data_IF_206361387683
#
_entry.id   IF_206361387683
#
_cell.length_a   1.000
_cell.length_b   1.000
_cell.length_c   1.000
_cell.angle_alpha   90.00
_cell.angle_beta   90.00
_cell.angle_gamma   90.00
#
_symmetry.space_group_name_H-M   'P 1'
#
loop_
_entity.id
_entity.type
_entity.pdbx_description
1 polymer ?
#
# COMPACT_ATOMS: atom_id res chain seq x y z
N UNK A 1 -13.81 -6.07 -26.48
CA UNK A 1 -13.11 -5.90 -25.57
C UNK A 1 -12.81 -6.48 -24.45
N UNK A 2 -14.09 -6.68 -23.31
CA UNK A 2 -14.04 -7.27 -22.35
C UNK A 2 -13.55 -8.63 -21.70
N UNK A 3 -13.73 -9.72 -23.24
CA UNK A 3 -12.48 -10.73 -23.33
C UNK A 3 -11.39 -10.53 -23.23
N UNK A 4 -10.70 -9.49 -23.66
CA UNK A 4 -9.41 -9.06 -23.96
C UNK A 4 -9.03 -8.61 -22.75
N UNK A 5 -10.04 -7.79 -22.10
CA UNK A 5 -9.11 -7.18 -20.46
C UNK A 5 -9.12 -8.22 -19.96
N UNK A 6 -10.26 -9.54 -19.94
CA UNK A 6 -10.35 -10.47 -18.97
C UNK A 6 -8.73 -11.02 -19.10
N UNK A 7 -8.41 -11.38 -20.69
CA UNK A 7 -7.25 -12.48 -20.95
C UNK A 7 -6.05 -11.75 -19.91
N UNK A 8 -6.10 -10.13 -20.16
CA UNK A 8 -4.45 -10.19 -19.71
C UNK A 8 -4.18 -9.57 -18.01
N UNK A 9 -5.62 -9.53 -17.33
CA UNK A 9 -6.09 -9.69 -16.21
C UNK A 9 -5.55 -11.52 -15.79
N UNK A 10 -5.77 -12.03 -16.30
CA UNK A 10 -5.10 -13.36 -15.77
C UNK A 10 -3.94 -14.14 -16.12
N UNK A 11 -3.26 -13.01 -17.13
CA UNK A 11 -1.80 -13.43 -17.19
C UNK A 11 -1.16 -12.69 -16.16
N UNK A 12 -1.75 -11.48 -15.59
CA UNK A 12 -1.46 -10.90 -14.72
C UNK A 12 -1.25 -11.46 -13.09
N UNK A 13 -2.80 -12.25 -12.90
CA UNK A 13 -2.28 -12.95 -11.95
C UNK A 13 -1.47 -14.33 -12.10
N UNK A 14 -1.13 -14.86 -12.87
CA UNK A 14 -0.38 -15.80 -13.03
C UNK A 14 1.01 -14.97 -12.72
N UNK A 15 1.37 -13.78 -13.40
CA UNK A 15 2.64 -13.32 -12.88
C UNK A 15 2.93 -12.78 -11.41
N UNK A 16 1.86 -12.61 -10.47
CA UNK A 16 1.62 -12.90 -9.17
C UNK A 16 1.74 -13.78 -8.52
N UNK A 17 0.75 -14.55 -8.65
CA UNK A 17 0.78 -16.06 -8.38
C UNK A 17 2.49 -16.64 -8.34
N UNK A 18 3.32 -16.35 -9.31
CA UNK A 18 4.86 -16.71 -9.65
C UNK A 18 5.68 -16.02 -8.67
N UNK A 19 5.22 -14.67 -8.05
CA UNK A 19 6.11 -13.89 -7.54
C UNK A 19 5.68 -13.92 -5.56
N UNK A 20 4.87 -14.70 -5.81
CA UNK A 20 4.27 -15.48 -3.90
C UNK A 20 3.91 -14.29 -2.95
N UNK A 21 4.04 -14.88 -1.60
CA UNK A 21 3.88 -13.81 -0.60
C UNK A 21 5.03 -11.93 -1.06
N UNK A 22 5.69 -11.82 -1.14
CA UNK A 22 6.10 -10.88 -1.90
C UNK A 22 5.44 -9.73 -2.79
N UNK A 23 5.26 -10.68 -3.46
CA UNK A 23 4.45 -9.35 -4.78
C UNK A 23 5.80 -9.33 -5.36
N UNK A 24 5.48 -8.34 -6.66
CA UNK A 24 6.84 -7.92 -7.28
C UNK A 24 6.27 -6.31 -8.00
N UNK A 25 7.55 -6.07 -7.74
CA UNK A 25 7.30 -4.49 -8.09
C UNK A 25 6.41 -4.18 -9.19
N UNK A 26 5.42 -2.76 -9.20
CA UNK A 26 4.90 -2.33 -10.22
C UNK A 26 5.66 -2.18 -12.06
N UNK A 27 6.81 -1.57 -11.23
CA UNK A 27 7.26 -1.13 -12.89
C UNK A 27 7.54 -2.68 -13.62
N UNK A 28 7.77 -3.65 -13.09
CA UNK A 28 8.49 -4.97 -13.46
C UNK A 28 6.97 -5.52 -13.72
N UNK A 29 5.71 -5.51 -13.09
CA UNK A 29 4.42 -6.33 -13.50
C UNK A 29 4.35 -5.72 -15.07
N UNK A 30 4.33 -4.00 -14.68
CA UNK A 30 3.76 -3.58 -16.66
C UNK A 30 5.01 -4.03 -17.17
N UNK A 31 6.26 -4.42 -17.03
CA UNK A 31 7.27 -4.57 -18.50
C UNK A 31 6.86 -5.69 -18.52
N UNK A 32 6.71 -7.07 -17.83
CA UNK A 32 6.42 -8.23 -18.37
C UNK A 32 5.01 -8.03 -19.22
N UNK A 33 4.15 -7.63 -18.39
CA UNK A 33 2.63 -7.68 -19.44
C UNK A 33 2.95 -6.89 -20.58
N UNK A 34 3.74 -5.30 -20.93
CA UNK A 34 4.20 -5.05 -22.25
C UNK A 34 4.80 -6.60 -22.57
N UNK A 35 5.36 -7.33 -22.92
CA UNK A 35 6.04 -8.24 -23.59
C UNK A 35 5.16 -9.35 -24.13
N UNK A 36 3.98 -9.75 -23.35
CA UNK A 36 2.76 -10.07 -23.90
C UNK A 36 2.14 -9.68 -25.10
N UNK A 37 2.12 -8.45 -24.67
CA UNK A 37 0.75 -7.84 -25.56
C UNK A 37 2.14 -6.35 -26.88
N UNK A 38 2.98 -7.02 -27.17
CA UNK A 38 3.87 -6.52 -27.81
C UNK A 38 3.55 -6.06 -29.04
N UNK A 39 2.25 -7.22 -29.61
CA UNK A 39 1.80 -7.23 -31.10
C UNK A 39 0.73 -5.57 -31.03
N UNK A 40 0.52 -5.23 -29.79
CA UNK A 40 -0.40 -3.90 -30.03
C UNK A 40 0.32 -2.82 -29.87
N UNK A 41 -0.09 -1.83 -30.44
CA UNK A 41 1.04 -0.10 -30.02
C UNK A 41 0.94 0.24 -28.51
N UNK A 42 1.99 0.83 -28.65
CA UNK A 42 2.59 1.12 -27.37
C UNK A 42 1.19 1.60 -26.52
N UNK A 43 0.47 2.38 -26.91
CA UNK A 43 -1.03 3.62 -26.24
C UNK A 43 -1.56 2.51 -25.60
N UNK A 44 -1.66 1.24 -26.51
CA UNK A 44 -2.82 0.57 -26.79
C UNK A 44 -2.51 -0.56 -25.49
N UNK A 45 -0.90 -0.80 -25.25
CA UNK A 45 -0.68 -1.87 -24.10
C UNK A 45 -0.67 -0.87 -22.65
N UNK A 46 -0.25 0.42 -22.92
CA UNK A 46 -0.37 1.05 -21.55
C UNK A 46 -1.92 1.14 -20.76
N UNK A 47 -3.05 1.36 -22.10
CA UNK A 47 -4.65 1.22 -21.67
C UNK A 47 -4.58 -0.27 -20.88
N UNK A 48 -4.05 -1.42 -21.65
CA UNK A 48 -5.07 -2.53 -21.71
C UNK A 48 -4.19 -3.12 -20.24
N UNK A 49 -3.09 -2.88 -20.15
CA UNK A 49 -1.74 -2.63 -18.54
C UNK A 49 -2.47 -1.94 -17.46
N UNK A 50 -3.03 -0.91 -17.56
CA UNK A 50 -3.94 -0.30 -16.57
C UNK A 50 -5.02 -0.65 -16.13
N UNK A 51 -5.83 -0.75 -17.12
CA UNK A 51 -7.07 -1.50 -17.16
C UNK A 51 -6.74 -2.79 -16.19
N UNK A 52 -6.03 -3.92 -16.29
CA UNK A 52 -5.56 -4.84 -16.29
C UNK A 52 -5.47 -4.81 -14.73
N UNK A 53 -4.28 -3.91 -14.13
CA UNK A 53 -4.13 -3.81 -12.95
C UNK A 53 -5.53 -3.08 -11.64
N UNK A 54 -6.25 -2.15 -12.84
CA UNK A 54 -7.58 -1.89 -12.15
C UNK A 54 -8.28 -2.29 -11.38
N UNK A 55 -8.46 -3.49 -12.73
CA UNK A 55 -9.81 -4.59 -12.71
C UNK A 55 -9.09 -5.67 -11.34
N UNK A 56 -8.08 -6.38 -11.15
CA UNK A 56 -7.69 -7.34 -10.05
C UNK A 56 -7.48 -6.44 -8.91
N UNK A 57 -7.37 -5.13 -8.92
CA UNK A 57 -7.36 -4.57 -7.31
C UNK A 57 -9.03 -4.28 -7.35
N UNK A 58 -10.02 -4.03 -8.02
CA UNK A 58 -11.28 -3.55 -8.06
C UNK A 58 -12.26 -5.20 -7.55
N UNK A 59 -11.44 -6.31 -7.86
CA UNK A 59 -12.14 -7.35 -7.55
C UNK A 59 -11.56 -8.06 -6.51
N UNK A 60 -10.36 -7.33 -6.01
CA UNK A 60 -9.26 -7.85 -4.42
C UNK A 60 -9.34 -9.17 -4.73
N UNK A 61 -8.68 -9.66 -5.95
CA UNK A 61 -7.42 -10.65 -6.36
C UNK A 61 -6.18 -10.20 -6.07
N UNK A 62 -5.41 -9.18 -6.44
CA UNK A 62 -4.59 -8.70 -6.11
C UNK A 62 -4.53 -7.12 -5.09
N UNK A 63 -3.34 -6.79 -4.16
CA UNK A 63 -3.41 -5.66 -3.46
C UNK A 63 -2.19 -4.76 -3.69
N UNK A 64 -1.96 -3.59 -3.85
CA UNK A 64 -1.15 -2.83 -4.03
C UNK A 64 -0.44 -2.36 -2.62
N UNK A 65 0.65 -2.72 -2.35
CA UNK A 65 1.86 -2.92 -0.87
C UNK A 65 2.73 -1.67 -1.43
N UNK A 66 3.44 -1.35 -0.33
CA UNK A 66 4.76 -0.38 -0.54
C UNK A 66 6.02 -1.49 0.26
N UNK A 67 6.70 -1.76 -0.21
CA UNK A 67 8.07 -2.09 0.12
C UNK A 67 8.95 -1.76 -0.43
N UNK A 68 10.75 -1.95 0.15
CA UNK A 68 11.77 -1.16 -0.24
C UNK A 68 11.92 -2.25 -1.57
N UNK A 69 12.64 -1.32 -2.50
CA UNK A 69 13.59 -1.88 -3.40
C UNK A 69 14.84 -2.19 -3.28
N UNK A 70 15.75 -2.98 -4.48
CA UNK A 70 17.63 -3.04 -4.37
C UNK A 70 18.12 -1.86 -3.77
N UNK A 71 17.44 -0.65 -4.16
CA UNK A 71 18.27 0.67 -3.19
C UNK A 71 17.41 1.04 -2.17
N UNK A 72 16.88 0.61 -1.67
CA UNK A 72 15.97 0.95 -0.36
C UNK A 72 15.14 2.03 -0.64
N UNK A 73 14.80 2.02 -2.12
CA UNK A 73 14.08 3.29 -2.01
C UNK A 73 12.21 2.30 -1.72
N UNK A 74 11.60 3.15 -1.02
CA UNK A 74 9.90 2.62 -1.18
C UNK A 74 9.06 2.82 -2.24
N UNK A 75 8.73 1.94 -2.99
CA UNK A 75 7.87 1.78 -4.03
C UNK A 75 6.81 0.72 -4.00
N UNK A 76 5.94 0.64 -4.69
CA UNK A 76 4.67 0.20 -4.91
C UNK A 76 5.07 -1.10 -5.32
N UNK A 77 4.99 -2.44 -5.23
CA UNK A 77 4.93 -4.03 -5.68
C UNK A 77 2.75 -3.95 -5.77
N UNK A 78 2.81 -5.32 -6.35
CA UNK A 78 1.65 -5.70 -6.66
C UNK A 78 1.47 -7.15 -6.13
N UNK A 79 0.79 -7.72 -5.29
CA UNK A 79 0.64 -9.31 -4.39
C UNK A 79 -0.33 -9.52 -5.05
N UNK A 80 -0.13 -11.00 -5.29
CA UNK A 80 -1.57 -11.95 -5.81
C UNK A 80 -2.39 -11.66 -3.72
N UNK A 81 -3.36 -12.17 -4.10
CA UNK A 81 -3.94 -12.31 -2.87
C UNK A 81 -4.75 -13.53 -3.16
N UNK A 82 -4.58 -14.45 -1.42
CA UNK A 82 -5.33 -15.94 -1.31
C UNK A 82 -6.41 -15.39 -1.27
N UNK A 83 -7.27 -16.84 -1.30
CA UNK A 83 -8.81 -16.39 -1.45
C UNK A 83 -9.26 -15.80 0.33
N UNK A 84 -8.55 -16.75 1.10
CA UNK A 84 -8.28 -15.74 2.75
C UNK A 84 -8.40 -14.69 2.31
N UNK A 85 -7.42 -14.00 1.97
CA UNK A 85 -6.92 -12.72 2.06
C UNK A 85 -8.17 -11.72 1.18
N UNK A 86 -7.99 -12.34 0.18
CA UNK A 86 -9.35 -11.79 -0.88
C UNK A 86 -10.68 -11.31 -0.22
N UNK A 87 -11.46 -12.51 0.64
CA UNK A 87 -12.58 -12.16 1.39
C UNK A 87 -12.14 -11.18 2.35
N UNK A 88 -11.45 -11.15 3.44
CA UNK A 88 -10.84 -10.08 4.27
C UNK A 88 -11.37 -8.63 4.07
N UNK A 89 -10.34 -8.59 2.41
CA UNK A 89 -10.44 -6.93 2.14
C UNK A 89 -12.05 -6.91 1.25
N UNK A 90 -12.87 -8.06 0.94
CA UNK A 90 -14.27 -7.78 0.56
C UNK A 90 -15.45 -7.35 2.23
N UNK A 91 -14.79 -8.51 2.67
CA UNK A 91 -15.38 -7.69 3.92
C UNK A 91 -15.11 -6.17 5.00
N UNK A 92 -14.12 -5.94 4.61
CA UNK A 92 -14.21 -4.55 4.78
C UNK A 92 -15.11 -3.77 4.55
N UNK A 93 -15.39 -2.57 5.55
CA UNK A 93 -16.51 -1.34 5.43
C UNK A 93 -15.94 -0.56 4.25
N UNK A 94 -17.51 -0.05 2.99
CA UNK A 94 -17.36 0.29 2.19
C UNK A 94 -15.76 1.70 2.07
N UNK A 95 -16.01 2.55 3.23
CA UNK A 95 -15.10 3.51 3.60
C UNK A 95 -13.97 3.35 3.71
N UNK A 96 -13.63 2.04 4.44
CA UNK A 96 -12.02 1.28 4.58
C UNK A 96 -11.29 1.04 2.92
N UNK A 97 -12.54 -0.03 1.79
CA UNK A 97 -12.24 -0.31 0.76
C UNK A 97 -11.99 1.38 0.00
N UNK A 98 -12.65 2.09 0.53
CA UNK A 98 -12.30 3.05 -0.26
C UNK A 98 -11.10 4.21 -0.03
N UNK A 99 -10.70 4.33 1.38
CA UNK A 99 -9.59 4.78 1.53
C UNK A 99 -8.51 3.72 0.97
N UNK A 100 -8.41 2.76 0.82
CA UNK A 100 -7.56 1.50 0.43
C UNK A 100 -7.39 2.24 -1.08
N UNK A 101 -8.25 2.44 -1.87
CA UNK A 101 -8.38 2.73 -3.42
C UNK A 101 -7.64 4.25 -3.41
N UNK A 102 -8.19 5.26 -2.24
CA UNK A 102 -7.65 6.53 -2.35
C UNK A 102 -5.85 6.62 -2.41
N UNK A 103 -5.70 5.86 -0.66
CA UNK A 103 -4.15 5.67 -1.17
C UNK A 103 -2.97 5.09 -1.81
N UNK A 104 -3.55 4.03 -2.91
CA UNK A 104 -2.91 3.34 -4.02
C UNK A 104 -2.89 4.05 -4.81
N UNK A 105 -3.51 5.48 -5.15
CA UNK A 105 -3.20 6.27 -6.28
C UNK A 105 -2.70 7.63 -6.07
N UNK A 106 -2.65 7.52 -4.48
CA UNK A 106 -1.70 8.82 -4.01
C UNK A 106 -0.35 8.54 -3.67
N UNK A 107 0.74 9.28 -4.68
CA UNK A 107 2.22 9.13 -4.33
C UNK A 107 3.23 10.51 -3.93
N UNK A 108 2.08 11.82 -3.69
CA UNK A 108 2.51 12.74 -3.37
C UNK A 108 2.93 13.14 -1.77
N UNK A 109 2.82 11.85 -0.73
CA UNK A 109 3.56 12.08 0.72
C UNK A 109 4.93 11.84 0.63
N UNK A 110 5.18 11.57 2.10
CA UNK A 110 6.15 11.09 2.51
C UNK A 110 6.90 9.96 2.23
N UNK A 111 6.26 8.52 1.17
CA UNK A 111 5.98 8.25 0.64
C UNK A 111 5.08 7.31 -0.13
N UNK A 112 5.19 6.74 -0.86
CA UNK A 112 3.99 5.52 -2.11
C UNK A 112 2.64 5.44 -0.67
N UNK A 113 1.77 5.95 -0.97
CA UNK A 113 0.27 5.42 -0.43
C UNK A 113 0.24 6.03 0.99
N UNK A 114 1.16 7.10 1.10
CA UNK A 114 0.92 8.06 2.81
C UNK A 114 0.10 9.52 2.03
N UNK A 115 -0.99 9.53 3.28
CA UNK A 115 -1.70 11.06 2.92
C UNK A 115 -1.92 11.73 3.85
N UNK A 116 -2.15 13.14 4.25
CA UNK A 116 -2.47 13.81 5.59
C UNK A 116 -3.95 13.12 5.38
N UNK A 117 -3.96 12.90 7.16
CA UNK A 117 -5.52 12.36 7.69
C UNK A 117 -6.96 13.37 7.02
N UNK A 118 -6.42 14.84 6.86
CA UNK A 118 -7.05 15.93 6.55
C UNK A 118 -8.11 15.38 5.27
N UNK A 119 -6.89 15.43 4.15
CA UNK A 119 -7.18 15.35 2.61
C UNK A 119 -7.51 14.04 2.47
N UNK A 120 -7.29 12.84 2.97
CA UNK A 120 -8.03 11.76 3.27
C UNK A 120 -9.50 11.45 3.23
N UNK A 121 -9.86 12.46 4.65
CA UNK A 121 -11.22 12.60 5.31
C UNK A 121 -11.93 13.76 3.80
N UNK A 122 -11.33 14.60 3.55
CA UNK A 122 -11.79 15.39 2.08
C UNK A 122 -12.05 14.83 1.22
N UNK A 123 -11.21 13.65 0.28
CA UNK A 123 -11.46 12.95 -0.55
C UNK A 123 -12.80 11.97 -0.29
N UNK A 124 -13.06 11.70 0.72
CA UNK A 124 -13.82 10.44 1.34
C UNK A 124 -15.17 11.19 1.19
N UNK A 125 -15.32 12.37 1.72
CA UNK A 125 -16.34 13.24 1.74
C UNK A 125 -17.00 13.70 0.29
N UNK A 126 -15.79 14.14 -0.59
CA UNK A 126 -16.42 14.21 -1.92
C UNK A 126 -16.96 13.22 -2.62
N UNK A 127 -16.36 11.89 -2.16
CA UNK A 127 -17.46 10.34 -2.63
C UNK A 127 -18.82 9.98 -1.88
N UNK A 128 -19.03 10.78 -1.08
CA UNK A 128 -20.26 10.74 -0.66
C UNK A 128 -20.36 10.50 1.02
N UNK A 129 -18.96 9.96 1.30
CA UNK A 129 -18.86 9.27 2.90
C UNK A 129 -19.18 10.37 3.95
N UNK A 130 -19.58 10.14 5.06
CA UNK A 130 -19.67 11.29 6.21
C UNK A 130 -19.04 10.47 7.21
N UNK A 131 -17.92 11.23 7.37
CA UNK A 131 -16.72 10.54 8.96
C UNK A 131 -15.74 11.69 8.97
N UNK A 132 -15.52 11.82 11.05
CA UNK A 132 -14.94 12.51 11.59
C UNK A 132 -13.27 12.12 11.92
N UNK A 133 -13.35 10.41 11.21
CA UNK A 133 -11.88 10.05 11.72
C UNK A 133 -11.34 8.89 10.83
N UNK A 134 -10.48 8.48 10.00
CA UNK A 134 -10.28 7.72 9.96
C UNK A 134 -9.40 6.54 10.17
N UNK A 135 -10.53 5.22 9.83
CA UNK A 135 -10.32 3.79 11.11
C UNK A 135 -8.08 3.36 10.36
N UNK A 136 -7.76 3.10 11.44
CA UNK A 136 -6.64 1.98 10.64
C UNK A 136 -7.42 0.65 10.60
N UNK A 137 -6.66 0.06 9.72
CA UNK A 137 -6.76 -1.30 8.82
C UNK A 137 -5.74 -2.05 9.48
N UNK A 138 -5.98 -3.32 10.55
CA UNK A 138 -4.67 -3.74 11.28
C UNK A 138 -3.66 -4.48 9.92
N UNK A 139 -2.74 -4.32 9.99
CA UNK A 139 -1.88 -4.77 9.00
C UNK A 139 -1.93 -4.62 7.64
N UNK A 140 -2.55 -3.21 7.74
CA UNK A 140 -2.45 -2.78 6.02
C UNK A 140 -2.41 -1.16 6.22
N UNK A 141 -3.30 -0.36 6.69
CA UNK A 141 -3.25 1.56 6.99
C UNK A 141 -3.53 1.45 8.47
N UNK A 142 -1.75 2.36 8.54
CA UNK A 142 -1.38 3.13 10.00
C UNK A 142 -1.77 4.32 10.41
N UNK A 143 -1.67 5.21 11.56
CA UNK A 143 -1.47 6.51 11.22
C UNK A 143 -0.19 6.98 12.07
N UNK A 144 0.25 8.21 11.29
CA UNK A 144 1.51 8.68 12.14
C UNK A 144 1.46 9.63 12.54
N UNK A 145 2.44 10.51 13.48
CA UNK A 145 2.29 12.36 13.10
C UNK A 145 3.80 12.44 12.55
N UNK A 146 3.61 13.18 11.62
CA UNK A 146 4.89 13.74 10.72
C UNK A 146 4.72 15.03 11.18
N UNK A 147 6.13 15.72 11.32
CA UNK A 147 6.56 17.37 11.07
C UNK A 147 6.23 18.00 9.87
N UNK A 148 5.42 18.82 9.85
CA UNK A 148 5.15 19.77 8.79
C UNK A 148 5.79 21.06 9.18
N UNK A 149 5.87 22.16 8.07
CA UNK A 149 6.27 23.42 8.45
C UNK A 149 5.03 24.18 9.81
N UNK A 150 3.99 24.05 9.75
CA UNK A 150 2.81 23.95 10.75
C UNK A 150 2.60 23.29 12.00
N UNK A 151 3.86 22.50 12.14
CA UNK A 151 3.92 21.84 13.36
C UNK A 151 3.35 20.21 12.82
N UNK A 152 2.77 19.49 14.06
CA UNK A 152 2.72 17.97 13.90
C UNK A 152 1.41 17.57 13.27
N UNK A 153 1.46 17.37 11.79
CA UNK A 153 0.57 17.28 11.01
C UNK A 153 0.27 15.35 11.35
N UNK A 154 -0.97 15.29 11.52
CA UNK A 154 -1.52 13.52 11.64
C UNK A 154 -1.88 12.84 10.05
N UNK A 155 -0.62 11.65 9.86
CA UNK A 155 -1.15 11.16 8.40
C UNK A 155 -1.69 9.89 8.73
N UNK A 156 -1.70 8.99 7.41
CA UNK A 156 -2.19 8.23 7.47
C UNK A 156 -1.85 7.63 5.84
N UNK A 157 -1.19 6.26 6.13
CA UNK A 157 -0.76 5.42 5.38
C UNK A 157 -0.80 4.41 4.90
N UNK A 158 -0.12 3.59 3.75
CA UNK A 158 -0.31 2.12 3.48
C UNK A 158 1.28 1.57 4.43
N UNK A 159 1.22 0.72 5.22
CA UNK A 159 2.31 0.33 6.28
C UNK A 159 3.17 -0.36 5.00
N UNK A 160 4.36 -0.44 5.16
CA UNK A 160 5.28 -1.05 4.30
C UNK A 160 5.63 -2.60 4.56
N UNK A 161 5.44 -3.52 3.83
CA UNK A 161 5.64 -4.83 3.79
C UNK A 161 6.78 -5.00 5.03
N UNK A 162 8.06 -4.41 4.71
CA UNK A 162 9.71 -4.47 5.59
C UNK A 162 9.10 -4.48 7.08
N UNK A 163 8.15 -3.54 7.43
CA UNK A 163 7.66 -3.44 8.99
C UNK A 163 7.17 -4.29 9.48
N UNK A 164 6.56 -5.69 8.57
CA UNK A 164 6.08 -6.73 9.23
C UNK A 164 7.38 -8.16 8.98
N UNK A 165 8.54 -7.57 9.12
CA UNK A 165 9.72 -8.37 9.21
C UNK A 165 10.06 -8.68 10.24
N UNK A 166 11.16 -9.78 10.93
CA UNK A 166 11.35 -10.18 12.09
C UNK A 166 12.62 -9.05 12.57
N UNK A 167 13.37 -8.96 11.46
CA UNK A 167 14.64 -7.83 11.33
C UNK A 167 14.06 -6.54 12.07
N UNK A 168 12.86 -6.00 11.15
CA UNK A 168 12.39 -4.72 11.76
C UNK A 168 11.79 -4.83 13.07
N UNK A 169 11.45 -5.55 13.55
CA UNK A 169 10.65 -5.91 14.67
C UNK A 169 11.56 -6.06 15.95
N UNK A 170 12.66 -6.98 15.48
CA UNK A 170 13.92 -6.61 16.60
C UNK A 170 14.54 -5.54 16.54
N UNK A 171 14.47 -4.32 15.86
CA UNK A 171 15.15 -2.74 15.66
C UNK A 171 14.65 -1.76 16.25
N UNK A 172 12.99 -2.26 16.40
CA UNK A 172 12.16 -1.68 17.34
C UNK A 172 11.88 -2.03 18.40
N UNK A 173 12.65 -3.46 18.81
CA UNK A 173 12.38 -3.55 19.92
C UNK A 173 13.82 -3.34 20.99
N UNK A 174 14.90 -3.29 20.49
CA UNK A 174 16.14 -2.45 21.01
C UNK A 174 16.25 -1.12 20.99
N UNK A 175 15.74 -0.78 20.35
CA UNK A 175 15.21 1.03 20.41
C UNK A 175 14.38 1.23 21.00
N UNK A 176 13.25 0.65 21.65
CA UNK A 176 12.69 0.73 22.60
C UNK A 176 13.09 0.67 24.03
N UNK A 177 13.83 -0.35 24.08
CA UNK A 177 14.67 -0.95 25.68
C UNK A 177 16.04 0.34 25.80
N UNK A 178 16.70 0.57 24.68
CA UNK A 178 17.96 1.61 25.06
C UNK A 178 16.80 3.03 25.10
N UNK A 179 15.69 3.35 24.89
CA UNK A 179 15.20 4.66 24.89
C UNK A 179 14.76 4.52 26.78
N UNK A 180 14.05 3.28 26.90
CA UNK A 180 13.47 2.89 28.84
C UNK A 180 14.76 3.24 29.53
N UNK A 181 15.90 2.50 28.93
CA UNK A 181 17.02 2.82 29.54
C UNK A 181 17.84 4.13 29.78
N UNK A 182 17.37 4.82 28.99
CA UNK A 182 17.58 6.34 29.24
C UNK A 182 16.77 6.89 30.02
N UNK A 183 15.79 6.71 30.05
CA UNK A 183 14.50 7.29 30.85
C UNK A 183 15.06 7.47 32.66
N UNK A 184 15.24 5.67 32.55
CA UNK A 184 15.64 4.92 34.06
C UNK A 184 17.10 5.85 34.46
N UNK A 185 17.90 6.45 33.43
CA UNK A 185 19.13 7.24 34.25
C UNK A 185 18.93 8.58 34.19
N UNK A 186 18.15 9.21 33.29
CA UNK A 186 17.66 10.24 33.48
C UNK A 186 16.85 10.65 34.99
N UNK A 187 15.69 9.82 35.00
CA UNK A 187 14.98 9.71 36.26
C UNK A 187 16.31 9.20 37.36
N UNK A 188 17.14 8.67 37.57
CA UNK A 188 18.53 8.45 38.87
C UNK A 188 19.22 9.56 38.96
N UNK A 189 18.87 10.40 38.33
CA UNK A 189 19.87 11.40 37.58
C UNK A 189 19.31 12.94 38.40
N UNK A 190 17.52 12.60 38.24
CA UNK A 190 16.85 13.78 38.85
C UNK A 190 16.69 13.59 40.34
N UNK A 191 17.32 12.65 40.86
CA UNK A 191 16.72 12.40 42.82
C UNK A 191 18.17 12.52 43.13
#
# INVERSE_FOLDING_TARGET
>A
MKDFENECADELLKILEKAGKKGIQLGLVKKDLRKHLRNLAKKEQDLAIEASIKHVLDEWRAIKIVDEDASSELTWYLKYLTEEESKRFRELSEVDQMLLRILFDFEGGFQPGAMKKDEAIKKLRELGFSLEDINVIPGIVSKTRVPDDDGMQMWVYIIPQYEFSEEYKALQEESLEKSRKREERMMRESD
#
